data_IF_018026720016
#
_entry.id   IF_018026720016
#
_cell.length_a   1.000
_cell.length_b   1.000
_cell.length_c   1.000
_cell.angle_alpha   90.00
_cell.angle_beta   90.00
_cell.angle_gamma   90.00
#
_symmetry.space_group_name_H-M   'P 1'
#
loop_
_entity.id
_entity.type
_entity.pdbx_description
1 polymer ?
#
# COMPACT_ATOMS: atom_id res chain seq x y z
N UNK A 1 -7.75 -25.02 -41.84
CA UNK A 1 -6.84 -25.18 -40.51
C UNK A 1 -8.03 -25.27 -39.38
N UNK A 2 -7.38 -26.35 -38.95
CA UNK A 2 -8.54 -26.90 -38.26
C UNK A 2 -7.77 -26.18 -36.24
N UNK A 3 -8.55 -26.06 -35.38
CA UNK A 3 -8.58 -25.42 -33.92
C UNK A 3 -9.02 -26.55 -33.28
N UNK A 4 -7.76 -27.06 -32.99
CA UNK A 4 -8.10 -27.99 -31.74
C UNK A 4 -8.14 -27.03 -30.56
N UNK A 5 -9.12 -27.68 -30.12
CA UNK A 5 -9.31 -27.01 -28.49
C UNK A 5 -9.19 -28.49 -27.53
N UNK A 6 -7.81 -28.72 -27.31
CA UNK A 6 -7.86 -29.18 -25.89
C UNK A 6 -8.42 -28.68 -24.29
N UNK A 7 -9.47 -29.39 -24.49
CA UNK A 7 -10.18 -29.20 -22.88
C UNK A 7 -8.81 -30.73 -21.76
N UNK A 8 -8.39 -30.16 -20.77
CA UNK A 8 -7.81 -30.78 -19.59
C UNK A 8 -8.25 -30.78 -18.96
N UNK A 9 -9.35 -32.01 -18.73
CA UNK A 9 -10.41 -32.61 -17.63
C UNK A 9 -9.33 -34.02 -16.95
N UNK A 10 -8.67 -33.72 -15.69
CA UNK A 10 -8.36 -34.47 -15.04
C UNK A 10 -9.49 -35.57 -14.52
N UNK A 11 -9.35 -36.71 -14.66
CA UNK A 11 -10.19 -37.11 -13.96
C UNK A 11 -9.78 -38.05 -12.85
N UNK A 12 -10.04 -37.57 -11.94
CA UNK A 12 -9.80 -38.98 -10.64
C UNK A 12 -11.40 -39.76 -10.34
N UNK A 13 -11.27 -41.04 -10.44
CA UNK A 13 -12.32 -42.25 -10.04
C UNK A 13 -11.12 -42.80 -8.87
N UNK A 14 -12.06 -42.62 -7.90
CA UNK A 14 -12.19 -43.77 -6.75
C UNK A 14 -12.57 -43.46 -5.78
N UNK A 15 -13.91 -44.63 -5.54
CA UNK A 15 -14.06 -44.85 -4.38
C UNK A 15 -15.17 -44.12 -3.61
N UNK A 16 -16.44 -44.10 -3.77
CA UNK A 16 -17.81 -44.01 -2.93
C UNK A 16 -17.34 -44.94 -1.68
N UNK A 17 -17.75 -44.59 -0.28
CA UNK A 17 -17.64 -44.98 1.10
C UNK A 17 -19.03 -44.05 1.67
N UNK A 18 -20.19 -44.56 1.52
CA UNK A 18 -21.33 -44.08 2.17
C UNK A 18 -21.06 -44.44 4.24
N UNK A 19 -20.98 -43.17 4.84
CA UNK A 19 -21.54 -43.38 6.42
C UNK A 19 -22.05 -42.12 6.90
N UNK A 20 -23.41 -42.69 6.65
CA UNK A 20 -24.70 -41.97 7.90
C UNK A 20 -24.59 -40.72 8.32
N UNK A 21 -25.34 -39.88 8.66
CA UNK A 21 -25.77 -38.39 9.49
C UNK A 21 -25.60 -39.05 10.89
N UNK A 22 -24.64 -37.59 11.45
CA UNK A 22 -25.61 -37.19 12.56
C UNK A 22 -24.99 -35.62 12.67
N UNK A 23 -26.38 -35.25 12.93
CA UNK A 23 -26.23 -33.66 13.01
C UNK A 23 -26.02 -33.13 13.88
N UNK A 24 -25.43 -31.79 14.57
CA UNK A 24 -24.86 -30.66 15.69
C UNK A 24 -24.54 -29.87 15.11
N UNK A 25 -25.71 -29.00 15.31
CA UNK A 25 -24.84 -27.53 15.42
C UNK A 25 -24.14 -27.08 16.46
N UNK A 26 -23.35 -26.44 16.37
CA UNK A 26 -22.19 -26.16 17.31
C UNK A 26 -21.81 -24.58 16.71
N UNK A 27 -22.36 -23.45 16.35
CA UNK A 27 -21.66 -22.31 15.68
C UNK A 27 -20.65 -21.71 16.74
N UNK A 28 -19.17 -23.03 16.13
CA UNK A 28 -18.14 -22.23 17.30
C UNK A 28 -17.61 -20.34 16.31
N UNK A 29 -18.07 -19.93 17.08
CA UNK A 29 -17.25 -18.42 17.23
C UNK A 29 -15.70 -19.19 17.11
N UNK A 30 -15.20 -18.92 15.68
CA UNK A 30 -13.78 -18.47 15.03
C UNK A 30 -13.63 -16.71 14.41
N UNK A 31 -13.73 -16.02 15.61
CA UNK A 31 -13.07 -14.96 15.36
C UNK A 31 -12.01 -15.07 14.78
N UNK A 32 -11.94 -14.96 13.27
CA UNK A 32 -10.75 -14.94 12.81
C UNK A 32 -10.16 -13.51 13.30
N UNK A 33 -9.33 -13.22 14.40
CA UNK A 33 -8.10 -12.68 14.76
C UNK A 33 -7.28 -12.95 14.17
N UNK A 34 -7.32 -11.97 12.96
CA UNK A 34 -6.14 -12.28 11.74
C UNK A 34 -4.93 -11.22 12.92
N UNK A 35 -3.95 -12.16 13.76
CA UNK A 35 -3.11 -11.55 14.60
C UNK A 35 -2.16 -11.43 13.12
N UNK A 36 -2.27 -10.31 12.53
CA UNK A 36 -1.32 -10.02 11.68
C UNK A 36 -0.11 -9.93 12.43
N UNK A 37 0.86 -10.87 11.66
CA UNK A 37 2.26 -11.00 12.30
C UNK A 37 3.00 -10.10 11.74
N UNK A 38 3.27 -8.60 12.40
CA UNK A 38 4.29 -8.13 11.97
C UNK A 38 5.59 -8.72 11.65
N UNK A 39 6.12 -8.58 10.41
CA UNK A 39 7.09 -8.95 9.80
C UNK A 39 8.05 -8.04 9.93
N UNK A 40 8.92 -7.83 11.40
CA UNK A 40 10.11 -7.02 11.33
C UNK A 40 11.00 -7.85 11.32
N UNK A 41 11.35 -6.42 10.40
CA UNK A 41 13.07 -6.48 10.42
C UNK A 41 13.97 -7.18 9.36
N UNK A 42 14.16 -7.21 7.86
CA UNK A 42 15.51 -6.73 7.35
C UNK A 42 15.64 -6.25 6.84
N UNK A 43 15.16 -4.98 7.01
CA UNK A 43 15.27 -4.45 5.69
C UNK A 43 16.39 -2.46 5.77
N UNK A 44 17.82 -3.07 5.53
CA UNK A 44 18.95 -1.75 5.35
C UNK A 44 18.52 -0.69 4.47
N UNK A 45 17.97 0.44 5.17
CA UNK A 45 18.19 1.68 4.97
C UNK A 45 19.18 1.47 3.37
N UNK A 46 18.55 1.83 2.52
CA UNK A 46 19.70 2.01 1.20
C UNK A 46 19.87 3.34 1.52
N UNK A 47 21.35 3.50 1.15
CA UNK A 47 22.22 4.66 1.49
C UNK A 47 22.13 5.83 0.15
N UNK A 48 20.71 5.98 -0.81
CA UNK A 48 20.25 6.53 -1.69
C UNK A 48 18.81 6.98 -1.91
N UNK A 49 18.49 7.13 -0.39
CA UNK A 49 16.90 7.30 -0.62
C UNK A 49 17.27 9.25 -1.25
N UNK A 50 15.77 9.33 -2.68
CA UNK A 50 15.99 10.60 -2.87
C UNK A 50 14.98 11.65 -1.75
N UNK A 51 16.10 11.91 -0.97
CA UNK A 51 15.45 12.88 0.20
C UNK A 51 14.58 13.83 -0.19
N UNK A 52 14.18 14.66 -1.66
CA UNK A 52 13.39 15.50 -1.88
C UNK A 52 11.96 14.75 -1.95
N UNK A 53 11.78 13.33 -2.50
CA UNK A 53 10.59 12.58 -2.70
C UNK A 53 10.11 12.06 -1.14
N UNK A 54 10.89 11.97 -0.33
CA UNK A 54 11.00 11.98 1.45
C UNK A 54 10.11 12.82 2.04
N UNK A 55 10.19 14.06 1.77
CA UNK A 55 10.01 15.04 2.26
C UNK A 55 8.87 15.70 1.45
N UNK A 56 8.63 15.45 0.71
CA UNK A 56 6.81 15.80 -0.63
C UNK A 56 5.75 14.95 0.42
N UNK A 57 6.29 13.81 0.36
CA UNK A 57 5.47 12.65 1.60
C UNK A 57 5.38 12.91 2.16
N UNK A 58 6.41 13.14 3.36
CA UNK A 58 6.29 13.62 4.40
C UNK A 58 5.28 15.06 4.81
N UNK A 59 5.46 15.70 3.94
CA UNK A 59 4.91 17.14 3.99
C UNK A 59 3.49 16.46 3.73
N UNK A 60 2.72 15.52 3.07
CA UNK A 60 1.64 15.05 2.80
C UNK A 60 0.64 13.94 4.09
N UNK A 61 1.89 13.32 4.62
CA UNK A 61 1.18 12.54 5.51
C UNK A 61 1.52 13.40 7.24
N UNK A 62 1.79 14.40 7.14
CA UNK A 62 1.57 15.69 8.46
C UNK A 62 0.24 16.71 7.47
N UNK A 63 -0.23 16.51 6.79
CA UNK A 63 -0.97 17.56 6.32
C UNK A 63 -2.71 16.97 7.44
N UNK A 64 -3.23 18.38 8.35
CA UNK A 64 -4.27 17.16 8.97
C UNK A 64 -5.51 17.08 8.43
N UNK A 65 -5.35 17.67 7.19
CA UNK A 65 -6.65 17.58 6.52
C UNK A 65 -6.81 16.42 5.40
N UNK A 66 -5.35 16.20 5.17
CA UNK A 66 -5.51 14.44 4.35
C UNK A 66 -5.11 13.69 5.61
N UNK A 67 -4.79 13.56 6.52
CA UNK A 67 -4.66 12.66 7.82
C UNK A 67 -6.04 12.86 8.14
N UNK A 68 -6.83 13.66 8.06
CA UNK A 68 -8.28 13.58 9.06
C UNK A 68 -9.30 12.52 7.72
N UNK A 69 -9.02 12.91 6.44
CA UNK A 69 -9.21 11.82 5.62
C UNK A 69 -8.85 10.26 5.41
N UNK A 70 -7.99 10.20 5.57
CA UNK A 70 -7.36 8.90 5.75
C UNK A 70 -7.00 8.50 6.51
N UNK A 71 -7.60 8.89 7.76
CA UNK A 71 -7.04 8.45 9.37
C UNK A 71 -6.52 6.92 9.32
N UNK A 72 -6.62 6.07 8.73
CA UNK A 72 -6.40 4.74 9.25
C UNK A 72 -4.93 4.36 8.01
N UNK A 73 -4.70 4.98 7.16
CA UNK A 73 -3.11 5.15 6.50
C UNK A 73 -2.60 6.05 7.54
N UNK A 74 -2.64 7.33 7.85
CA UNK A 74 -1.63 8.41 8.07
C UNK A 74 -1.25 7.85 9.44
N UNK A 75 -1.22 6.95 10.27
CA UNK A 75 -0.71 6.91 11.34
C UNK A 75 0.57 7.53 12.24
N UNK A 76 0.85 7.41 13.62
CA UNK A 76 2.40 7.67 14.05
C UNK A 76 3.40 6.60 14.31
N UNK A 77 2.77 5.25 13.74
CA UNK A 77 3.48 4.15 13.56
C UNK A 77 4.36 3.71 12.45
N UNK A 78 3.48 3.84 11.36
CA UNK A 78 4.33 3.67 9.97
C UNK A 78 3.09 4.04 8.78
N UNK A 79 3.66 4.98 7.94
CA UNK A 79 3.40 5.20 6.69
C UNK A 79 3.18 5.09 5.41
N UNK A 80 2.72 3.56 4.79
CA UNK A 80 3.74 2.93 4.24
C UNK A 80 2.58 3.73 2.36
N UNK A 81 3.97 3.95 1.09
CA UNK A 81 3.52 4.81 0.35
C UNK A 81 4.57 3.44 -0.72
N UNK A 82 3.19 3.25 -1.74
CA UNK A 82 3.43 1.95 -2.35
C UNK A 82 4.01 2.70 -3.78
N UNK A 83 4.83 2.41 -4.46
CA UNK A 83 5.38 3.71 -5.82
C UNK A 83 5.87 2.51 -7.19
N UNK A 84 5.53 2.20 -7.34
CA UNK A 84 5.89 1.03 -8.53
C UNK A 84 6.46 1.67 -9.84
N UNK A 85 6.27 3.00 -10.25
CA UNK A 85 6.45 3.87 -11.38
C UNK A 85 7.72 5.44 -11.18
N UNK A 86 8.06 5.29 -9.44
CA UNK A 86 9.26 5.69 -9.25
C UNK A 86 10.62 5.13 -9.23
N UNK A 87 11.32 6.09 -9.50
CA UNK A 87 13.13 5.85 -9.94
C UNK A 87 13.17 4.53 -8.72
N UNK A 88 14.29 3.88 -9.36
CA UNK A 88 14.42 2.78 -8.23
C UNK A 88 15.42 3.02 -7.16
N UNK A 89 15.99 4.13 -7.40
CA UNK A 89 16.45 4.64 -5.74
C UNK A 89 16.11 5.04 -5.14
N UNK A 90 14.24 5.26 -5.10
CA UNK A 90 13.02 5.25 -3.83
C UNK A 90 12.53 4.34 -3.52
N UNK A 91 13.03 3.10 -4.48
CA UNK A 91 11.85 1.96 -4.38
C UNK A 91 11.68 1.58 -3.18
N UNK A 92 12.87 1.68 -2.75
CA UNK A 92 12.99 0.71 -1.04
C UNK A 92 13.95 2.09 -0.17
N UNK A 93 13.07 3.09 0.29
CA UNK A 93 13.28 3.89 1.30
C UNK A 93 12.02 3.91 2.52
N UNK A 94 12.97 3.73 3.52
CA UNK A 94 12.45 4.30 4.87
C UNK A 94 13.34 5.25 5.33
N UNK A 95 12.83 6.26 5.83
CA UNK A 95 13.30 7.57 6.45
C UNK A 95 14.09 7.15 8.02
N UNK A 96 15.20 7.23 8.26
CA UNK A 96 16.16 6.97 9.37
C UNK A 96 15.35 7.46 10.50
N UNK A 97 14.86 8.64 10.51
CA UNK A 97 13.83 9.45 11.06
C UNK A 97 12.31 9.97 10.81
N UNK A 98 11.22 9.41 11.42
CA UNK A 98 10.25 9.05 10.64
C UNK A 98 9.70 7.72 10.96
N UNK A 99 8.20 7.42 10.38
CA UNK A 99 7.78 6.53 10.03
C UNK A 99 7.05 6.67 8.72
N UNK A 100 7.97 7.03 8.02
CA UNK A 100 7.16 7.14 6.74
C UNK A 100 8.32 6.14 5.81
N UNK A 101 7.58 4.93 5.16
CA UNK A 101 8.09 4.14 3.72
C UNK A 101 7.89 3.90 2.76
N UNK A 102 8.32 3.85 1.59
CA UNK A 102 8.40 4.00 0.45
C UNK A 102 9.16 2.96 -0.05
N UNK A 103 7.76 1.83 -0.68
CA UNK A 103 7.73 0.24 -1.45
C UNK A 103 7.49 0.16 -2.79
N UNK A 104 7.66 -0.97 -3.35
CA UNK A 104 7.74 -1.51 -4.41
C UNK A 104 6.82 -2.72 -4.34
N UNK A 105 6.15 -3.12 -5.41
CA UNK A 105 4.93 -4.14 -4.82
C UNK A 105 5.74 -5.43 -5.91
N UNK A 106 7.05 -5.25 -6.52
CA UNK A 106 8.07 -6.33 -6.74
C UNK A 106 9.15 -6.88 -5.49
N UNK A 107 8.75 -5.84 -4.39
CA UNK A 107 9.37 -6.31 -2.96
C UNK A 107 9.26 -7.97 -2.48
N UNK A 108 10.40 -8.58 -2.72
CA UNK A 108 10.58 -9.59 -2.04
C UNK A 108 10.66 -9.65 -0.91
N UNK A 109 9.15 -10.49 -0.41
CA UNK A 109 8.81 -10.67 0.80
C UNK A 109 8.18 -9.52 2.03
N UNK A 110 7.38 -8.49 0.77
CA UNK A 110 6.30 -7.38 1.11
C UNK A 110 5.28 -8.29 0.84
N UNK A 111 4.90 -9.11 1.75
CA UNK A 111 3.05 -9.02 1.96
C UNK A 111 2.39 -7.76 1.60
N UNK A 112 1.93 -7.26 0.93
CA UNK A 112 1.38 -5.78 1.10
C UNK A 112 0.32 -5.88 1.68
N UNK A 113 0.20 -4.68 2.82
CA UNK A 113 -0.12 -4.59 4.28
C UNK A 113 -2.00 -4.50 3.52
N UNK A 114 -2.61 -4.77 4.18
CA UNK A 114 -4.14 -4.53 4.14
C UNK A 114 -4.48 -3.11 3.48
N UNK A 115 -4.13 -2.15 4.02
CA UNK A 115 -4.14 -0.83 3.60
C UNK A 115 -2.94 0.15 3.69
N UNK A 116 -2.56 0.40 2.47
CA UNK A 116 -1.39 1.33 1.80
C UNK A 116 -1.80 2.89 1.14
N UNK A 117 -1.12 3.51 0.94
CA UNK A 117 -1.39 4.65 0.09
C UNK A 117 -0.46 4.26 -1.49
N UNK A 118 -1.16 4.10 -2.13
CA UNK A 118 -0.77 4.03 -3.63
C UNK A 118 -0.52 5.40 -4.24
N UNK A 119 0.92 5.67 -4.78
CA UNK A 119 1.40 6.83 -5.74
C UNK A 119 1.07 5.98 -7.00
N UNK A 120 0.38 6.83 -7.41
CA UNK A 120 -0.15 7.04 -9.12
C UNK A 120 0.98 7.80 -9.66
N UNK A 121 0.88 9.26 -9.49
CA UNK A 121 2.39 10.11 -9.83
C UNK A 121 2.37 10.87 -8.44
N UNK A 122 3.97 11.24 -8.97
CA UNK A 122 4.36 12.39 -7.93
C UNK A 122 5.21 13.02 -9.27
N UNK A 123 5.20 14.00 -9.75
CA UNK A 123 6.01 15.12 -10.26
C UNK A 123 6.77 16.16 -8.75
N UNK A 124 7.75 16.53 -9.28
CA UNK A 124 8.45 17.72 -8.65
C UNK A 124 9.69 18.35 -9.12
N UNK A 125 10.03 19.63 -9.48
CA UNK A 125 10.79 20.48 -9.52
C UNK A 125 11.10 21.26 -8.47
N UNK A 126 12.18 21.72 -8.60
CA UNK A 126 12.88 22.73 -7.21
C UNK A 126 12.39 23.16 -6.25
N UNK A 127 10.93 23.94 -6.52
CA UNK A 127 9.91 24.64 -5.74
C UNK A 127 8.40 24.25 -5.94
N UNK A 128 8.19 23.32 -6.45
CA UNK A 128 6.72 22.79 -7.00
C UNK A 128 6.61 21.16 -6.79
N UNK A 129 5.69 20.84 -6.24
CA UNK A 129 5.42 19.51 -6.35
C UNK A 129 3.84 19.15 -6.85
N UNK A 130 4.07 18.12 -7.09
CA UNK A 130 2.22 17.31 -7.87
C UNK A 130 2.34 15.82 -7.41
N UNK A 131 1.46 15.60 -6.69
CA UNK A 131 1.57 14.08 -5.87
C UNK A 131 -0.29 13.38 -6.00
N UNK A 132 -0.54 12.28 -6.69
CA UNK A 132 -2.05 11.99 -6.61
C UNK A 132 -1.71 10.44 -6.14
N UNK A 133 -2.63 9.86 -4.95
CA UNK A 133 -2.50 8.89 -4.56
C UNK A 133 -3.98 8.35 -4.39
N UNK A 134 -3.80 7.31 -4.07
CA UNK A 134 -4.95 6.74 -3.64
C UNK A 134 -4.67 5.46 -2.23
N UNK A 135 -6.16 5.51 -1.58
CA UNK A 135 -6.18 5.05 -0.35
C UNK A 135 -6.71 3.62 -0.90
N UNK A 136 -5.83 2.48 -0.61
CA UNK A 136 -6.51 0.94 -0.91
C UNK A 136 -6.58 0.64 0.06
N UNK A 137 -7.67 -0.37 -0.01
CA UNK A 137 -8.68 -0.60 -0.89
C UNK A 137 -10.06 0.63 -0.68
N UNK A 138 -10.11 1.28 -0.25
CA UNK A 138 -11.34 2.42 0.36
C UNK A 138 -12.20 2.98 -0.81
N UNK A 139 -11.16 3.08 -2.04
CA UNK A 139 -11.37 4.19 -2.97
C UNK A 139 -11.27 5.30 -2.92
N UNK A 140 -10.77 6.07 -1.88
CA UNK A 140 -10.08 7.24 -1.49
C UNK A 140 -9.44 7.78 -2.45
N UNK A 141 -8.96 8.89 -2.73
CA UNK A 141 -8.04 9.50 -3.66
C UNK A 141 -7.99 10.79 -3.37
N UNK A 142 -6.79 11.65 -3.66
CA UNK A 142 -6.28 12.87 -3.36
C UNK A 142 -5.43 13.10 -4.86
N UNK A 143 -5.23 14.32 -5.22
CA UNK A 143 -4.72 15.23 -5.77
C UNK A 143 -3.94 16.30 -4.95
N UNK A 144 -2.97 16.26 -4.73
CA UNK A 144 -2.16 17.37 -3.64
C UNK A 144 -1.05 17.94 -4.59
N UNK A 145 -0.99 19.30 -4.52
CA UNK A 145 -0.30 20.48 -4.92
C UNK A 145 1.04 21.16 -3.53
N UNK A 146 2.18 21.09 -4.10
CA UNK A 146 2.71 21.41 -2.80
C UNK A 146 4.03 22.78 -3.20
N UNK A 147 4.62 23.22 -2.87
CA UNK A 147 5.27 24.56 -2.63
C UNK A 147 6.54 24.41 -1.73
N UNK A 148 6.88 24.61 -2.18
CA UNK A 148 8.82 25.16 -1.02
C UNK A 148 8.93 26.29 -0.35
N UNK A 149 8.56 26.41 1.17
CA UNK A 149 7.82 27.73 1.45
C UNK A 149 9.73 27.86 2.93
N UNK A 150 10.04 28.24 2.79
CA UNK A 150 11.25 28.11 3.51
C UNK A 150 12.24 27.03 3.52
N UNK A 151 12.36 26.53 2.47
CA UNK A 151 13.21 25.16 2.44
C UNK A 151 12.17 24.13 2.84
N UNK A 152 11.25 24.19 3.23
CA UNK A 152 10.06 23.45 3.31
C UNK A 152 8.77 22.56 2.70
N UNK A 153 8.89 21.93 2.15
CA UNK A 153 7.71 21.33 1.04
C UNK A 153 6.14 21.71 2.24
N UNK A 154 5.40 22.17 1.75
CA UNK A 154 4.06 22.55 2.49
C UNK A 154 2.84 22.57 1.64
N UNK A 155 1.59 21.47 2.04
CA UNK A 155 0.83 21.59 1.05
C UNK A 155 -0.04 22.95 0.47
N UNK A 156 -0.45 23.50 -0.24
CA UNK A 156 -0.82 24.33 -0.59
C UNK A 156 -2.02 24.26 -1.19
N UNK A 157 -2.78 23.24 -1.73
CA UNK A 157 -3.72 22.71 -2.57
C UNK A 157 -4.25 21.46 -2.39
N UNK A 158 -5.25 21.07 -2.10
CA UNK A 158 -5.71 19.26 -2.48
C UNK A 158 -7.01 19.25 -2.88
N UNK A 159 -6.91 18.22 -3.39
CA UNK A 159 -8.43 17.84 -4.08
C UNK A 159 -8.83 16.23 -3.19
N UNK A 160 -9.66 15.92 -2.64
CA UNK A 160 -9.74 14.86 -2.13
C UNK A 160 -11.23 14.33 -2.43
N UNK A 161 -11.44 13.15 -2.91
CA UNK A 161 -12.45 12.64 -3.49
C UNK A 161 -12.48 11.01 -3.42
N UNK A 162 -14.21 10.24 -3.25
CA UNK A 162 -14.19 9.15 -3.13
C UNK A 162 -14.92 8.73 -5.02
N UNK A 163 -14.46 7.30 -5.39
CA UNK A 163 -14.66 6.58 -6.58
C UNK A 163 -16.16 5.59 -5.87
#
# INVERSE_FOLDING_TARGET
MRILYTEGRCRFTEKLRMFTMVASLLVSLAGCSKSGTQVAESYSPSGSCDDEKMDILTAISKNSDIVTYGSGYFTDSEVVFLWDAGPRSVAECKRAQGNLRIIRSIEPNYVRPRDFVLIEKLYSDSDAAFVQFHLVPTGKNGDVFLRKQGGYWRVTQKKLWEN
#
